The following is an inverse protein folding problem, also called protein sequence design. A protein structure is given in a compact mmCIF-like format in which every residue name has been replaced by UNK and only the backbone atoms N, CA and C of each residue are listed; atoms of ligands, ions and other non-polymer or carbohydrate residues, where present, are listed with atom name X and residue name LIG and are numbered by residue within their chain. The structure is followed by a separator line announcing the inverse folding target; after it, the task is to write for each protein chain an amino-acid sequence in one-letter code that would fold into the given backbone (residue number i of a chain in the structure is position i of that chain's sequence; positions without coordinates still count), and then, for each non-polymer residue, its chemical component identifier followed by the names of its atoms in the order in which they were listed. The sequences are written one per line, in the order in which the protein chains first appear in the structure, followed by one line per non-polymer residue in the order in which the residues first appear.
data_IF_043731923259
#
_entry.id   IF_043731923259
#
_cell.length_a   1.000
_cell.length_b   1.000
_cell.length_c   1.000
_cell.angle_alpha   90.00
_cell.angle_beta   90.00
_cell.angle_gamma   90.00
#
_symmetry.space_group_name_H-M   'P 1'
#
loop_
_entity.id
_entity.type
_entity.pdbx_description
1 polymer ?
#
# COMPACT_ATOMS: atom_id res chain seq x y z
N UNK A 1 29.06 -15.53 -27.70
CA UNK A 1 29.32 -15.38 -26.00
C UNK A 1 31.04 -14.70 -26.33
N UNK A 2 31.66 -13.46 -25.66
CA UNK A 2 32.40 -13.04 -25.67
C UNK A 2 33.70 -14.14 -24.73
N UNK A 3 34.88 -14.34 -25.61
CA UNK A 3 35.78 -14.95 -24.93
C UNK A 3 36.73 -13.77 -25.63
N UNK A 4 38.29 -13.81 -24.46
CA UNK A 4 39.48 -12.50 -24.50
C UNK A 4 40.25 -13.65 -24.63
N UNK A 5 40.37 -13.40 -26.26
CA UNK A 5 42.37 -14.29 -26.33
C UNK A 5 43.44 -13.35 -25.60
N UNK A 6 43.72 -14.22 -24.65
CA UNK A 6 45.21 -13.97 -24.50
C UNK A 6 46.58 -13.39 -25.37
N UNK A 7 46.34 -11.98 -25.81
CA UNK A 7 47.31 -11.68 -26.47
C UNK A 7 47.50 -10.64 -27.49
N UNK A 8 47.27 -9.16 -27.45
CA UNK A 8 47.22 -8.17 -27.64
C UNK A 8 46.32 -7.88 -29.06
N UNK A 9 45.59 -6.96 -28.89
CA UNK A 9 44.59 -6.03 -29.52
C UNK A 9 42.96 -6.75 -29.38
N UNK A 10 41.88 -6.36 -28.26
CA UNK A 10 40.91 -7.10 -28.69
C UNK A 10 40.18 -7.08 -29.65
N UNK A 11 39.86 -7.91 -30.57
CA UNK A 11 39.27 -8.28 -30.94
C UNK A 11 37.79 -8.92 -30.45
N UNK A 12 36.81 -8.68 -30.71
CA UNK A 12 35.50 -9.45 -29.31
C UNK A 12 35.09 -9.77 -30.87
N UNK A 13 35.55 -11.74 -30.78
CA UNK A 13 35.33 -12.62 -31.42
C UNK A 13 33.95 -13.31 -31.26
N UNK A 14 33.01 -13.40 -31.74
CA UNK A 14 31.54 -14.07 -31.65
C UNK A 14 31.74 -15.87 -32.29
N UNK A 15 31.91 -17.19 -31.22
CA UNK A 15 31.94 -18.03 -31.20
C UNK A 15 30.16 -18.72 -31.49
N UNK A 16 29.73 -19.72 -32.08
CA UNK A 16 29.07 -20.23 -32.66
C UNK A 16 28.51 -20.78 -31.79
N UNK A 17 26.73 -21.04 -31.21
CA UNK A 17 26.56 -21.71 -30.04
C UNK A 17 26.99 -23.58 -30.53
N UNK A 18 27.34 -23.92 -29.11
CA UNK A 18 27.50 -25.34 -29.39
C UNK A 18 26.90 -26.37 -29.67
N UNK A 19 25.60 -26.25 -29.53
CA UNK A 19 24.26 -26.98 -29.68
C UNK A 19 23.64 -26.45 -31.29
N UNK A 20 23.52 -27.38 -32.44
CA UNK A 20 23.35 -26.86 -33.76
C UNK A 20 21.51 -26.36 -33.38
N UNK A 21 20.70 -27.08 -32.12
CA UNK A 21 19.41 -26.12 -32.06
C UNK A 21 19.33 -24.68 -31.18
N UNK A 22 20.18 -24.45 -30.73
CA UNK A 22 20.17 -23.70 -29.77
C UNK A 22 20.47 -21.96 -30.90
N UNK A 23 19.65 -21.12 -30.60
CA UNK A 23 19.43 -19.78 -31.70
C UNK A 23 20.16 -18.49 -30.81
N UNK A 24 20.42 -18.62 -29.48
CA UNK A 24 20.92 -17.78 -28.63
C UNK A 24 21.59 -18.33 -27.23
N UNK A 25 23.02 -18.20 -27.26
CA UNK A 25 23.77 -19.19 -25.59
C UNK A 25 24.33 -18.26 -24.86
N UNK A 26 24.22 -18.09 -23.98
CA UNK A 26 24.71 -17.42 -22.97
C UNK A 26 26.00 -17.49 -22.46
N UNK A 27 26.82 -18.74 -22.82
CA UNK A 27 28.04 -19.27 -22.76
C UNK A 27 28.32 -20.10 -23.62
N UNK A 28 29.88 -20.58 -24.30
CA UNK A 28 30.46 -21.66 -24.91
C UNK A 28 29.86 -22.99 -23.90
N UNK A 29 29.92 -24.05 -24.80
CA UNK A 29 29.33 -25.09 -24.07
C UNK A 29 28.50 -25.68 -23.62
N UNK A 30 28.13 -27.10 -23.45
CA UNK A 30 27.10 -27.79 -23.29
C UNK A 30 25.91 -26.79 -22.14
N UNK A 31 24.29 -27.08 -22.35
CA UNK A 31 23.54 -26.33 -21.37
C UNK A 31 23.52 -25.05 -21.29
N UNK A 32 23.87 -24.58 -22.35
CA UNK A 32 24.44 -22.50 -21.74
C UNK A 32 23.03 -22.10 -23.56
N UNK A 33 22.17 -23.05 -23.63
CA UNK A 33 21.41 -22.05 -23.94
C UNK A 33 20.28 -21.55 -23.92
N UNK A 34 20.21 -20.25 -23.91
CA UNK A 34 19.14 -19.58 -23.61
C UNK A 34 17.61 -19.40 -24.07
N UNK A 35 18.20 -19.66 -25.60
CA UNK A 35 16.74 -19.65 -26.51
C UNK A 35 16.82 -20.92 -27.82
N UNK A 36 16.00 -21.64 -27.86
CA UNK A 36 16.32 -22.61 -29.24
C UNK A 36 15.39 -22.19 -29.93
N UNK A 37 15.97 -22.58 -31.27
CA UNK A 37 15.46 -22.31 -32.38
C UNK A 37 14.20 -23.01 -33.05
N UNK A 38 13.42 -22.22 -33.49
CA UNK A 38 11.74 -22.47 -34.09
C UNK A 38 11.69 -24.35 -35.02
N UNK A 39 12.47 -24.97 -35.26
CA UNK A 39 12.48 -25.84 -35.97
C UNK A 39 13.37 -26.79 -35.77
N UNK A 40 12.93 -28.15 -35.99
CA UNK A 40 13.69 -29.04 -34.29
C UNK A 40 13.03 -28.96 -33.73
N UNK A 41 14.27 -29.19 -32.71
CA UNK A 41 14.53 -28.87 -30.58
C UNK A 41 14.33 -27.85 -30.52
N UNK A 42 12.78 -27.72 -30.15
CA UNK A 42 12.43 -26.02 -29.85
C UNK A 42 11.99 -25.64 -28.58
N UNK A 43 12.00 -26.89 -27.87
CA UNK A 43 11.86 -26.57 -26.63
C UNK A 43 12.92 -26.44 -25.25
N UNK A 44 12.79 -24.92 -25.09
CA UNK A 44 14.19 -25.23 -23.91
C UNK A 44 14.07 -25.86 -22.44
N UNK A 45 14.85 -26.68 -22.32
CA UNK A 45 14.21 -27.23 -21.37
C UNK A 45 15.67 -26.64 -19.96
N UNK A 46 15.16 -25.77 -19.00
CA UNK A 46 16.25 -25.22 -18.23
C UNK A 46 16.53 -26.50 -17.25
N UNK A 47 18.33 -26.14 -17.08
CA UNK A 47 18.96 -26.42 -15.80
C UNK A 47 18.04 -26.43 -14.72
N UNK A 48 18.06 -26.73 -13.26
CA UNK A 48 17.77 -25.97 -12.07
C UNK A 48 18.11 -24.82 -11.82
N UNK A 49 17.36 -23.75 -11.49
CA UNK A 49 17.93 -22.78 -11.22
C UNK A 49 18.76 -21.53 -11.93
N UNK A 50 18.63 -22.03 -13.44
CA UNK A 50 19.60 -21.24 -14.15
C UNK A 50 18.05 -20.60 -15.50
N UNK A 51 18.33 -19.73 -16.01
CA UNK A 51 17.77 -19.73 -17.26
C UNK A 51 18.53 -19.86 -18.89
N UNK A 52 19.53 -21.12 -18.02
CA UNK A 52 20.08 -22.00 -19.50
C UNK A 52 19.67 -23.43 -19.21
N UNK A 53 19.66 -24.02 -20.58
CA UNK A 53 20.02 -25.12 -20.83
C UNK A 53 19.75 -25.85 -22.32
N UNK A 54 19.30 -27.09 -22.40
CA UNK A 54 19.48 -27.89 -23.63
C UNK A 54 17.92 -27.78 -24.58
N UNK A 55 17.85 -27.47 -25.36
CA UNK A 55 16.98 -27.83 -26.80
C UNK A 55 16.82 -28.73 -26.96
N UNK A 56 15.36 -29.60 -26.90
CA UNK A 56 14.70 -31.23 -26.67
C UNK A 56 13.41 -30.59 -27.77
N UNK A 57 13.25 -31.63 -27.94
CA UNK A 57 11.91 -32.44 -28.91
C UNK A 57 10.98 -31.97 -27.87
N UNK A 58 9.13 -32.15 -27.69
CA UNK A 58 8.02 -32.43 -27.32
C UNK A 58 8.41 -33.52 -26.34
N UNK A 59 8.69 -34.31 -27.05
CA UNK A 59 8.70 -35.87 -26.26
C UNK A 59 10.43 -36.04 -25.30
N UNK A 60 10.94 -35.03 -25.63
CA UNK A 60 12.64 -35.25 -24.29
C UNK A 60 11.70 -34.29 -22.88
N UNK A 61 11.14 -33.34 -23.13
CA UNK A 61 10.00 -32.85 -21.79
C UNK A 61 9.46 -34.28 -21.23
N UNK A 62 10.23 -34.59 -20.30
CA UNK A 62 9.57 -35.79 -19.55
C UNK A 62 9.99 -35.77 -17.92
N UNK A 63 9.76 -37.00 -17.61
CA UNK A 63 9.46 -36.83 -16.03
C UNK A 63 9.07 -36.07 -15.23
N UNK A 64 9.72 -34.67 -14.33
CA UNK A 64 9.47 -33.63 -13.39
C UNK A 64 8.95 -32.38 -13.90
N UNK A 65 9.13 -32.67 -15.67
CA UNK A 65 9.21 -31.28 -16.30
C UNK A 65 7.67 -30.92 -17.06
N UNK A 66 7.35 -30.12 -17.05
CA UNK A 66 5.76 -29.62 -18.07
C UNK A 66 6.21 -29.39 -18.96
N UNK A 67 5.72 -28.86 -20.36
CA UNK A 67 5.85 -28.24 -21.43
C UNK A 67 5.23 -26.74 -21.30
N UNK A 68 5.22 -25.88 -21.74
CA UNK A 68 4.97 -24.64 -21.71
C UNK A 68 5.05 -24.70 -23.53
N UNK A 69 3.68 -24.33 -23.81
CA UNK A 69 3.64 -24.15 -25.44
C UNK A 69 3.56 -22.64 -25.90
N UNK A 70 3.67 -22.02 -24.67
CA UNK A 70 3.56 -20.46 -24.96
C UNK A 70 5.11 -20.11 -25.36
N UNK A 71 5.85 -19.98 -23.79
CA UNK A 71 6.96 -20.16 -23.88
C UNK A 71 7.89 -21.33 -24.45
N UNK A 72 7.13 -21.40 -25.31
CA UNK A 72 8.31 -22.78 -25.54
C UNK A 72 9.39 -23.63 -25.12
N UNK A 73 8.93 -23.91 -23.75
CA UNK A 73 10.28 -24.24 -22.51
C UNK A 73 9.73 -25.52 -21.77
N UNK A 74 10.67 -26.25 -21.63
CA UNK A 74 10.49 -27.64 -20.31
C UNK A 74 11.00 -26.99 -19.02
N UNK A 75 9.86 -26.80 -18.23
CA UNK A 75 10.09 -26.09 -17.12
C UNK A 75 9.54 -27.61 -15.84
N UNK A 76 10.47 -27.49 -14.85
CA UNK A 76 10.05 -28.10 -13.62
C UNK A 76 9.27 -28.07 -12.83
N UNK A 77 8.32 -29.47 -12.20
CA UNK A 77 6.68 -29.28 -11.93
C UNK A 77 6.83 -28.01 -10.43
N UNK A 78 8.27 -28.19 -10.22
CA UNK A 78 8.56 -27.93 -8.64
C UNK A 78 8.02 -26.68 -8.65
N UNK A 79 8.88 -25.65 -9.40
CA UNK A 79 8.57 -24.79 -10.42
C UNK A 79 7.45 -23.65 -10.03
N UNK A 80 6.31 -24.65 -10.43
CA UNK A 80 4.83 -24.15 -10.42
C UNK A 80 4.29 -24.62 -9.19
N UNK A 81 5.23 -24.48 -8.23
CA UNK A 81 4.25 -24.52 -6.86
C UNK A 81 3.51 -26.51 -6.97
N UNK A 82 4.02 -27.42 -7.66
CA UNK A 82 3.23 -28.60 -7.66
C UNK A 82 4.53 -29.71 -7.08
N UNK A 83 3.77 -30.78 -5.78
CA UNK A 83 4.86 -31.38 -4.61
C UNK A 83 4.28 -32.71 -5.12
N UNK A 84 5.44 -33.70 -4.80
CA UNK A 84 5.25 -35.33 -4.65
C UNK A 84 4.53 -35.72 -5.98
N UNK A 85 4.82 -35.34 -7.48
CA UNK A 85 3.70 -35.78 -8.81
C UNK A 85 5.04 -36.12 -9.55
N UNK A 86 4.95 -37.71 -10.17
CA UNK A 86 5.89 -38.09 -11.08
C UNK A 86 6.21 -37.37 -12.30
N UNK A 87 4.76 -36.95 -12.96
CA UNK A 87 4.44 -35.76 -14.10
C UNK A 87 3.55 -34.72 -13.73
N UNK A 88 4.09 -33.46 -14.42
CA UNK A 88 3.01 -32.51 -14.34
C UNK A 88 2.45 -32.32 -15.51
N UNK A 89 1.77 -31.42 -15.71
CA UNK A 89 1.17 -30.57 -17.03
C UNK A 89 0.17 -29.44 -16.80
N UNK A 90 0.72 -28.32 -18.00
CA UNK A 90 0.03 -27.09 -17.78
C UNK A 90 -1.36 -27.20 -18.47
N UNK A 91 -2.30 -26.59 -17.94
CA UNK A 91 -4.05 -27.07 -18.14
C UNK A 91 -3.81 -25.42 -18.70
N UNK A 92 -5.18 -25.53 -19.45
CA UNK A 92 -5.48 -24.29 -20.51
C UNK A 92 -6.15 -23.01 -19.77
N UNK A 93 -6.03 -23.23 -18.70
CA UNK A 93 -6.18 -21.89 -17.55
C UNK A 93 -4.79 -21.46 -17.26
N UNK A 94 -3.90 -21.99 -17.40
CA UNK A 94 -2.26 -21.90 -17.12
C UNK A 94 -2.15 -22.42 -15.86
N UNK A 95 -2.70 -23.28 -15.18
CA UNK A 95 -2.27 -23.49 -14.04
C UNK A 95 -1.52 -25.13 -14.24
N UNK A 96 -0.49 -25.23 -13.67
CA UNK A 96 0.16 -26.18 -13.28
C UNK A 96 -0.74 -27.58 -12.56
N UNK A 97 -0.56 -28.80 -12.86
CA UNK A 97 -1.57 -29.93 -12.19
C UNK A 97 -0.60 -30.81 -12.16
N UNK A 98 -1.20 -31.71 -10.67
CA UNK A 98 0.02 -33.15 -11.20
C UNK A 98 -1.08 -33.91 -11.82
N UNK A 99 -0.05 -34.94 -12.74
CA UNK A 99 -0.49 -35.72 -13.89
C UNK A 99 -0.81 -36.84 -13.49
N UNK A 100 0.40 -37.22 -12.57
CA UNK A 100 0.51 -38.48 -12.21
C UNK A 100 1.49 -38.59 -10.87
N UNK A 101 0.74 -39.43 -9.84
CA UNK A 101 1.56 -39.09 -8.66
C UNK A 101 2.84 -40.25 -8.09
N UNK A 102 3.26 -40.02 -7.37
CA UNK A 102 4.77 -40.97 -6.74
C UNK A 102 4.44 -42.38 -6.16
N UNK A 103 5.06 -43.44 -6.28
CA UNK A 103 4.57 -44.57 -5.81
C UNK A 103 5.01 -44.95 -4.80
N UNK A 104 5.01 -43.86 -3.58
CA UNK A 104 5.85 -43.92 -2.29
C UNK A 104 4.23 -43.70 -1.56
N UNK A 105 2.89 -44.62 -1.75
CA UNK A 105 2.16 -44.79 -1.42
C UNK A 105 0.78 -43.69 -1.21
N UNK A 106 1.26 -42.39 -1.67
CA UNK A 106 1.01 -40.80 -2.11
C UNK A 106 -0.32 -41.04 -3.07
N UNK A 107 -0.98 -41.76 -3.46
CA UNK A 107 -1.89 -42.04 -4.72
C UNK A 107 -3.39 -41.65 -5.15
N UNK A 108 -3.01 -40.48 -4.04
CA UNK A 108 -4.39 -39.23 -3.88
C UNK A 108 -3.79 -38.14 -4.84
N UNK A 109 -4.43 -37.30 -5.31
CA UNK A 109 -4.20 -35.94 -5.63
C UNK A 109 -4.83 -35.12 -5.11
N UNK A 110 -4.07 -34.41 -4.17
CA UNK A 110 -3.95 -33.12 -3.57
C UNK A 110 -5.44 -32.15 -3.94
N UNK A 111 -5.68 -31.07 -2.87
CA UNK A 111 -6.93 -30.28 -3.27
C UNK A 111 -5.96 -29.84 -4.27
N UNK A 112 -7.03 -29.49 -5.72
CA UNK A 112 -6.71 -28.70 -7.20
C UNK A 112 -5.65 -29.66 -8.05
N UNK A 113 -5.41 -30.56 -7.65
CA UNK A 113 -4.77 -31.55 -7.83
C UNK A 113 -3.03 -31.14 -7.76
N UNK A 114 -2.97 -29.92 -6.58
CA UNK A 114 -1.24 -29.59 -7.07
C UNK A 114 -0.14 -30.16 -6.15
N UNK A 115 -0.50 -31.45 -5.49
CA UNK A 115 -0.16 -32.39 -5.05
C UNK A 115 -0.32 -33.45 -4.82
N UNK A 116 0.55 -34.76 -4.53
CA UNK A 116 -0.05 -36.35 -4.12
C UNK A 116 0.26 -36.53 -2.54
N UNK A 117 -0.61 -37.10 -2.78
CA UNK A 117 -0.64 -37.27 -1.02
C UNK A 117 -1.34 -38.79 -0.64
N UNK A 118 -0.82 -39.25 0.81
CA UNK A 118 -1.70 -39.91 1.20
C UNK A 118 -2.91 -40.54 1.68
N UNK A 119 -3.15 -39.39 2.31
CA UNK A 119 -4.70 -39.28 2.50
C UNK A 119 -4.75 -37.62 2.47
N UNK A 120 -6.15 -37.24 2.05
CA UNK A 120 -6.76 -35.95 2.28
C UNK A 120 -6.75 -35.38 3.75
N UNK A 121 -6.28 -33.65 3.43
CA UNK A 121 -6.08 -32.95 4.35
C UNK A 121 -7.77 -32.89 5.62
N UNK A 122 -7.35 -32.64 6.57
CA UNK A 122 -8.60 -32.17 7.65
C UNK A 122 -9.66 -31.68 6.64
N UNK A 123 -11.06 -32.00 6.75
CA UNK A 123 -11.96 -30.85 6.22
C UNK A 123 -12.39 -31.12 4.92
N UNK A 124 -11.25 -32.58 4.33
CA UNK A 124 -11.43 -32.98 2.65
C UNK A 124 -11.96 -34.25 2.97
N UNK A 125 -12.70 -34.61 1.75
CA UNK A 125 -12.69 -35.93 1.17
C UNK A 125 -12.25 -36.67 -0.32
N UNK A 126 -11.64 -37.69 -0.49
CA UNK A 126 -11.33 -38.32 -1.71
C UNK A 126 -12.65 -38.31 -2.19
N UNK A 127 -12.67 -37.91 -3.71
CA UNK A 127 -13.60 -37.69 -4.70
C UNK A 127 -12.87 -38.13 -5.65
N UNK A 128 -12.94 -39.11 -6.37
CA UNK A 128 -12.80 -40.34 -7.78
C UNK A 128 -11.14 -39.47 -7.55
N UNK A 129 -10.21 -40.09 -6.64
CA UNK A 129 -9.01 -39.90 -6.61
C UNK A 129 -8.15 -38.46 -6.12
N UNK A 130 -9.52 -37.56 -5.96
CA UNK A 130 -8.61 -36.06 -5.50
C UNK A 130 -9.36 -35.57 -4.26
N UNK A 131 -8.63 -35.29 -3.64
CA UNK A 131 -9.19 -34.17 -2.33
C UNK A 131 -10.18 -33.24 -2.81
N UNK A 132 -11.29 -33.16 -1.88
CA UNK A 132 -12.27 -32.44 -2.30
C UNK A 132 -12.43 -31.86 -0.76
N UNK A 133 -12.40 -30.42 -0.57
CA UNK A 133 -13.30 -29.66 0.48
C UNK A 133 -14.63 -30.38 0.57
N UNK A 134 -15.32 -30.92 1.82
CA UNK A 134 -16.47 -30.80 2.58
C UNK A 134 -17.23 -29.80 2.36
N UNK A 135 -18.63 -30.03 2.79
CA UNK A 135 -19.68 -28.97 2.52
C UNK A 135 -18.74 -27.55 3.52
N UNK A 136 -19.16 -26.47 2.86
CA UNK A 136 -18.94 -25.29 4.08
C UNK A 136 -17.23 -25.02 3.92
N UNK A 137 -16.34 -25.40 3.47
CA UNK A 137 -15.10 -25.75 2.82
C UNK A 137 -14.59 -24.97 1.52
N UNK A 138 -13.71 -24.17 1.53
CA UNK A 138 -12.70 -24.18 -0.14
C UNK A 138 -11.25 -24.39 0.51
N UNK A 139 -10.78 -24.56 -0.50
CA UNK A 139 -9.17 -24.66 -0.35
C UNK A 139 -8.43 -23.65 -0.15
N UNK A 140 -7.41 -23.85 0.64
CA UNK A 140 -6.24 -22.53 1.04
C UNK A 140 -5.70 -22.08 -0.47
N UNK A 141 -4.90 -20.85 -0.54
CA UNK A 141 -4.76 -20.00 -1.34
C UNK A 141 -3.25 -21.39 -2.04
N UNK A 142 -2.67 -22.23 -1.13
CA UNK A 142 -1.60 -22.65 -1.67
C UNK A 142 -2.44 -24.48 -1.87
N UNK A 143 -3.24 -24.12 -1.78
CA UNK A 143 -4.31 -25.93 -1.63
C UNK A 143 -3.71 -26.92 -0.88
N UNK A 144 -3.11 -26.75 0.08
CA UNK A 144 -2.43 -27.30 1.17
C UNK A 144 -3.69 -27.82 2.11
N UNK A 145 -4.73 -27.16 2.56
CA UNK A 145 -5.67 -27.25 3.47
C UNK A 145 -7.74 -26.82 3.47
N UNK A 146 -7.85 -27.25 3.72
CA UNK A 146 -9.34 -26.88 3.72
C UNK A 146 -9.76 -25.59 4.96
N UNK A 147 -10.28 -24.81 4.09
CA UNK A 147 -10.49 -23.16 4.72
C UNK A 147 -12.26 -23.43 5.13
N UNK A 148 -12.69 -23.04 6.29
CA UNK A 148 -14.25 -22.68 6.08
C UNK A 148 -14.70 -21.59 4.94
N UNK A 149 -15.75 -21.69 4.32
CA UNK A 149 -15.87 -21.45 2.78
C UNK A 149 -16.86 -19.81 3.31
N UNK A 150 -15.90 -18.73 3.80
CA UNK A 150 -16.25 -17.63 4.39
C UNK A 150 -18.02 -16.73 3.86
N UNK A 151 -18.00 -16.43 4.29
CA UNK A 151 -19.70 -16.32 3.93
C UNK A 151 -19.71 -14.33 4.06
N UNK A 152 -18.79 -13.66 4.28
CA UNK A 152 -18.10 -12.50 4.81
C UNK A 152 -18.53 -11.71 3.23
N UNK A 153 -19.48 -10.48 3.63
CA UNK A 153 -20.06 -9.78 2.33
C UNK A 153 -18.91 -8.73 2.44
N UNK A 154 -17.85 -8.35 3.67
CA UNK A 154 -17.22 -7.30 3.17
C UNK A 154 -15.94 -7.56 2.25
N UNK A 155 -16.04 -6.39 1.08
CA UNK A 155 -15.23 -6.73 -0.07
C UNK A 155 -13.36 -6.91 0.77
N UNK A 156 -13.21 -8.11 -0.07
CA UNK A 156 -11.64 -8.49 -0.07
C UNK A 156 -11.53 -8.80 1.80
N UNK A 157 -12.34 -8.87 2.42
CA UNK A 157 -12.41 -9.82 3.74
C UNK A 157 -12.18 -11.40 3.43
N UNK A 158 -11.36 -12.18 4.02
CA UNK A 158 -11.26 -13.24 4.25
C UNK A 158 -11.88 -14.36 5.68
N UNK A 159 -11.39 -13.57 6.82
CA UNK A 159 -12.53 -13.75 7.68
C UNK A 159 -13.30 -12.64 8.34
N UNK A 160 -14.39 -12.76 9.26
CA UNK A 160 -15.50 -12.03 9.87
C UNK A 160 -15.90 -12.31 10.67
N UNK A 161 -16.24 -11.31 11.57
CA UNK A 161 -17.41 -11.55 12.64
C UNK A 161 -18.57 -11.55 12.65
N UNK A 162 -19.47 -11.78 12.65
CA UNK A 162 -21.22 -11.57 12.61
C UNK A 162 -21.27 -11.75 10.93
N UNK A 163 -20.74 -13.17 10.45
CA UNK A 163 -20.85 -13.59 8.61
C UNK A 163 -22.24 -13.58 8.37
N UNK A 164 -22.15 -12.94 7.41
CA UNK A 164 -23.72 -12.63 6.93
C UNK A 164 -24.51 -11.60 7.19
N UNK A 165 -24.61 -10.78 8.73
CA UNK A 165 -25.03 -9.56 9.37
C UNK A 165 -24.59 -8.59 9.05
N UNK A 166 -25.46 -7.38 9.15
CA UNK A 166 -25.12 -6.21 8.74
C UNK A 166 -24.20 -5.51 9.20
N UNK A 167 -23.73 -6.05 10.68
CA UNK A 167 -23.13 -5.48 11.34
C UNK A 167 -21.38 -6.05 11.62
N UNK A 168 -21.20 -6.75 10.81
CA UNK A 168 -19.53 -7.83 10.21
C UNK A 168 -19.10 -6.96 10.44
N UNK A 169 -17.69 -7.24 10.53
CA UNK A 169 -16.56 -6.42 10.68
C UNK A 169 -15.31 -7.79 10.35
N UNK A 170 -14.67 -7.27 9.86
CA UNK A 170 -13.48 -8.06 9.02
C UNK A 170 -12.33 -7.76 9.81
N UNK A 171 -11.95 -9.62 10.11
CA UNK A 171 -11.02 -9.60 11.07
C UNK A 171 -9.37 -10.30 10.31
N UNK A 172 -9.58 -10.35 9.43
CA UNK A 172 -8.53 -10.65 8.40
C UNK A 172 -8.92 -10.14 6.91
N UNK A 173 -7.71 -9.27 6.01
CA UNK A 173 -7.94 -8.87 4.72
C UNK A 173 -7.35 -10.19 4.07
N UNK A 174 -7.86 -10.10 2.73
CA UNK A 174 -7.22 -10.73 1.38
C UNK A 174 -6.22 -10.47 1.26
N UNK A 175 -4.87 -11.11 0.63
CA UNK A 175 -3.38 -10.81 0.36
C UNK A 175 -3.71 -9.83 -0.83
N UNK A 176 -2.65 -8.55 -0.59
CA UNK A 176 -3.04 -7.25 -1.05
C UNK A 176 -3.39 -6.01 -0.51
N UNK A 177 -4.15 -6.41 0.68
CA UNK A 177 -5.40 -5.25 1.01
C UNK A 177 -5.03 -5.47 2.55
N UNK A 178 -5.10 -4.04 3.74
CA UNK A 178 -5.02 -3.38 4.72
C UNK A 178 -6.00 -4.06 5.60
N UNK A 179 -6.42 -4.06 7.23
CA UNK A 179 -7.22 -4.10 7.76
C UNK A 179 -7.40 -3.28 8.53
N UNK A 180 -8.48 -2.52 8.10
CA UNK A 180 -8.75 -0.51 8.79
C UNK A 180 -8.95 -0.83 10.37
N UNK A 181 -9.50 0.31 11.14
CA UNK A 181 -9.85 -0.12 12.60
C UNK A 181 -11.19 -0.29 12.75
N UNK A 182 -11.82 -0.19 11.52
CA UNK A 182 -13.47 -0.11 11.48
C UNK A 182 -14.07 -1.46 10.69
N UNK A 183 -12.49 -2.52 10.93
CA UNK A 183 -13.10 -3.96 10.52
C UNK A 183 -13.73 -3.74 8.73
N UNK A 184 -12.91 -3.09 7.59
CA UNK A 184 -12.34 -3.13 6.45
C UNK A 184 -11.49 -3.47 5.75
N UNK A 185 -11.38 -3.53 4.43
CA UNK A 185 -10.66 -4.01 3.80
C UNK A 185 -10.25 -2.69 2.79
N UNK A 186 -9.15 -2.04 2.62
CA UNK A 186 -8.32 -0.91 2.08
C UNK A 186 -7.19 -1.56 0.72
N UNK A 187 -7.00 -1.33 -0.06
CA UNK A 187 -5.66 -1.67 -0.54
C UNK A 187 -4.27 -0.78 -0.94
N UNK A 188 -4.41 0.49 0.35
CA UNK A 188 -3.53 1.15 0.71
C UNK A 188 -4.04 2.08 1.76
N UNK A 189 -3.28 2.68 3.10
CA UNK A 189 -3.33 2.95 4.36
C UNK A 189 -3.83 4.14 4.35
N UNK A 190 -2.99 4.48 3.29
CA UNK A 190 -2.32 6.31 3.01
C UNK A 190 -3.84 7.08 2.13
N UNK A 191 -4.72 6.50 1.99
CA UNK A 191 -6.17 6.88 1.36
C UNK A 191 -6.94 7.10 2.41
N UNK A 192 -6.60 6.56 3.51
CA UNK A 192 -7.76 6.75 5.14
C UNK A 192 -7.12 8.00 5.59
N UNK A 193 -6.24 8.45 5.77
CA UNK A 193 -5.79 10.00 5.88
C UNK A 193 -4.75 9.47 7.22
N UNK A 194 -4.19 9.81 8.00
CA UNK A 194 -3.05 9.97 8.76
C UNK A 194 -3.05 8.27 9.57
N UNK A 195 -3.30 7.58 8.57
CA UNK A 195 -2.72 6.00 8.70
C UNK A 195 -1.38 5.31 7.79
N UNK A 196 -0.51 4.46 8.07
CA UNK A 196 0.88 4.15 7.67
C UNK A 196 0.36 2.37 7.69
N UNK A 197 0.53 1.62 6.56
CA UNK A 197 0.73 0.07 6.39
C UNK A 197 1.46 -0.37 7.63
N UNK A 198 1.52 -1.17 8.06
CA UNK A 198 2.08 -1.98 9.20
C UNK A 198 1.35 -3.06 9.37
N UNK A 199 2.48 -4.65 9.04
CA UNK A 199 1.74 -6.10 9.09
C UNK A 199 0.16 -6.20 8.60
N UNK A 200 0.21 -5.57 7.20
CA UNK A 200 -1.30 -5.76 6.92
C UNK A 200 -2.66 -4.82 7.81
N UNK A 201 -2.16 -4.11 8.35
CA UNK A 201 -2.91 -3.29 9.27
C UNK A 201 -2.97 -1.85 8.84
N UNK A 202 -3.87 -1.30 8.65
CA UNK A 202 -3.86 0.36 9.12
C UNK A 202 -3.19 0.98 10.43
N UNK A 203 -2.41 0.93 11.07
CA UNK A 203 -1.77 1.99 11.95
C UNK A 203 -2.19 2.99 11.86
N UNK A 204 -2.45 4.12 13.09
CA UNK A 204 -2.75 5.39 13.23
C UNK A 204 -1.46 6.39 12.84
N UNK A 205 -1.09 7.50 12.75
CA UNK A 205 0.18 7.98 13.25
C UNK A 205 -0.43 8.84 14.06
N UNK A 206 0.92 9.83 14.45
CA UNK A 206 1.05 10.30 15.89
C UNK A 206 0.18 11.45 15.66
N UNK A 207 -0.93 11.63 17.02
CA UNK A 207 -1.88 12.59 16.04
C UNK A 207 -1.08 14.10 16.16
N UNK A 208 0.13 14.38 16.30
CA UNK A 208 0.83 16.17 15.56
C UNK A 208 0.60 15.86 14.08
N UNK A 209 0.91 14.52 13.22
CA UNK A 209 1.12 14.36 12.26
C UNK A 209 -0.67 14.24 11.33
N UNK A 210 -0.47 14.40 9.86
CA UNK A 210 -1.66 14.71 8.99
C UNK A 210 -1.30 12.98 7.97
N UNK A 211 -0.02 12.73 7.86
CA UNK A 211 0.38 11.45 7.39
C UNK A 211 1.89 11.47 7.69
N UNK A 212 2.16 9.88 7.99
CA UNK A 212 3.10 9.16 8.05
C UNK A 212 3.89 8.49 7.70
N UNK A 213 5.17 7.79 7.57
CA UNK A 213 5.57 6.67 7.13
C UNK A 213 5.86 5.15 7.79
N UNK A 214 5.77 5.76 9.53
CA UNK A 214 5.51 4.97 10.80
C UNK A 214 4.99 5.20 11.89
N UNK A 215 5.05 5.00 12.92
CA UNK A 215 4.65 5.91 14.18
C UNK A 215 5.65 6.57 14.91
N UNK A 216 5.67 7.68 15.36
CA UNK A 216 6.48 8.62 16.01
C UNK A 216 6.10 10.02 15.83
N UNK A 217 6.00 10.66 16.26
CA UNK A 217 5.90 12.68 15.99
C UNK A 217 6.85 12.91 15.49
N UNK A 218 8.15 12.24 14.76
CA UNK A 218 9.12 12.78 13.83
C UNK A 218 8.89 11.71 12.61
N UNK A 219 8.10 11.12 12.62
CA UNK A 219 7.67 10.42 11.20
C UNK A 219 6.58 11.21 10.46
N UNK A 220 6.06 11.84 10.79
CA UNK A 220 5.15 12.85 10.05
C UNK A 220 5.39 13.20 8.23
N UNK A 221 4.76 12.59 7.49
CA UNK A 221 5.43 12.86 5.74
C UNK A 221 4.12 14.29 5.79
N UNK A 222 3.25 14.54 6.25
CA UNK A 222 2.01 16.31 6.35
C UNK A 222 2.12 16.37 7.76
N UNK A 223 1.57 17.42 7.44
CA UNK A 223 1.34 18.53 8.59
C UNK A 223 -0.38 18.91 8.41
N UNK A 224 -0.59 18.81 10.00
CA UNK A 224 -2.25 19.45 9.96
C UNK A 224 -2.10 21.41 9.23
N UNK A 225 -3.28 21.44 8.66
CA UNK A 225 -3.34 22.82 8.70
C UNK A 225 -3.09 23.70 9.71
N UNK A 226 -1.99 24.81 9.12
CA UNK A 226 -1.72 25.99 10.58
C UNK A 226 -0.10 24.94 10.75
N UNK A 227 0.36 24.18 10.60
CA UNK A 227 1.82 23.40 11.06
C UNK A 227 2.66 23.36 10.42
N UNK A 228 3.45 23.44 9.76
CA UNK A 228 4.81 23.14 8.83
C UNK A 228 5.78 21.81 9.27
N UNK A 229 5.97 21.29 8.54
CA UNK A 229 7.02 20.23 8.14
C UNK A 229 8.37 20.21 8.55
N UNK A 230 9.11 19.92 9.10
CA UNK A 230 10.26 20.35 9.68
C UNK A 230 10.80 18.82 9.47
N UNK A 231 11.67 18.40 8.50
CA UNK A 231 12.38 17.14 8.47
C UNK A 231 13.44 16.56 9.38
N UNK A 232 13.86 15.60 10.01
CA UNK A 232 14.70 15.07 10.93
C UNK A 232 16.08 15.46 10.77
N UNK A 233 16.26 14.89 9.06
CA UNK A 233 17.57 14.82 8.27
C UNK A 233 17.13 15.12 7.02
N UNK A 234 18.21 14.92 6.24
CA UNK A 234 18.23 15.55 4.57
C UNK A 234 17.15 14.38 3.62
N UNK A 235 16.94 12.79 4.28
CA UNK A 235 16.02 12.00 4.04
C UNK A 235 15.33 12.17 3.84
N UNK A 236 14.33 12.35 2.84
CA UNK A 236 12.52 13.41 3.33
C UNK A 236 11.63 11.49 3.64
N UNK A 237 12.59 10.33 3.24
CA UNK A 237 11.56 9.31 3.68
C UNK A 237 11.16 8.81 5.05
N UNK A 238 12.40 9.63 5.40
CA UNK A 238 12.34 9.25 6.92
C UNK A 238 11.24 10.03 8.01
N UNK A 239 10.45 10.92 7.03
CA UNK A 239 9.62 11.72 7.67
C UNK A 239 10.01 13.09 8.49
N UNK A 240 9.32 13.90 9.23
CA UNK A 240 9.61 14.47 9.84
C UNK A 240 8.96 15.54 10.85
N UNK A 241 9.31 16.19 11.85
CA UNK A 241 8.08 16.67 13.07
C UNK A 241 7.19 18.26 12.35
N UNK A 242 6.04 17.79 12.64
CA UNK A 242 5.11 18.95 12.66
C UNK A 242 5.08 19.96 13.83
N UNK A 243 5.86 21.62 13.10
CA UNK A 243 6.25 22.45 13.84
C UNK A 243 5.39 23.98 13.39
N UNK A 244 5.34 24.74 14.29
CA UNK A 244 4.47 25.99 14.17
C UNK A 244 4.69 26.20 12.91
N UNK A 245 3.40 27.16 12.16
CA UNK A 245 3.76 27.37 10.29
C UNK A 245 4.79 28.74 10.77
N UNK A 246 4.98 29.86 9.52
CA UNK A 246 5.70 30.93 9.55
C UNK A 246 5.25 31.72 10.38
N UNK A 247 5.66 32.41 11.10
CA UNK A 247 5.60 33.82 12.08
C UNK A 247 6.03 34.73 11.48
N UNK A 248 5.70 36.33 11.03
CA UNK A 248 6.71 37.36 10.99
C UNK A 248 7.39 37.64 12.30
N UNK A 249 8.52 38.07 12.06
CA UNK A 249 9.68 38.49 13.39
C UNK A 249 9.47 37.49 14.10
N UNK A 250 9.29 36.03 13.45
CA UNK A 250 10.29 34.54 14.28
C UNK A 250 11.40 34.26 13.52
N UNK A 251 12.54 33.49 14.17
CA UNK A 251 13.43 33.19 13.32
C UNK A 251 13.92 33.24 12.06
N UNK A 252 13.83 34.84 11.70
CA UNK A 252 14.54 35.21 10.86
C UNK A 252 13.39 35.87 9.72
N UNK A 253 12.37 35.73 9.61
CA UNK A 253 10.97 35.40 8.89
C UNK A 253 10.21 37.21 8.67
N UNK A 254 11.06 37.55 7.67
CA UNK A 254 10.18 38.78 7.26
C UNK A 254 8.48 38.84 6.95
N UNK A 255 8.83 37.93 5.90
CA UNK A 255 7.17 37.51 5.60
C UNK A 255 7.30 36.40 5.06
N UNK A 256 5.73 35.80 5.49
CA UNK A 256 5.02 34.51 5.39
C UNK A 256 4.02 34.40 4.89
N UNK A 257 4.27 34.72 3.81
CA UNK A 257 3.13 34.81 2.28
C UNK A 257 2.65 33.36 1.93
N UNK A 258 3.69 32.56 1.55
CA UNK A 258 3.41 31.14 0.71
C UNK A 258 2.80 30.07 1.79
N UNK A 259 1.73 29.96 1.03
CA UNK A 259 0.73 29.35 1.87
C UNK A 259 0.78 27.50 1.02
N UNK A 260 0.85 26.97 1.96
CA UNK A 260 1.11 25.21 0.66
C UNK A 260 -0.07 24.22 1.84
N UNK A 261 -1.10 23.73 1.32
CA UNK A 261 -1.39 22.95 2.37
C UNK A 261 -2.18 22.95 3.00
N UNK A 262 -2.38 24.56 3.41
CA UNK A 262 -3.25 25.42 4.29
C UNK A 262 -2.27 25.45 5.05
N UNK A 263 -1.08 25.47 5.26
CA UNK A 263 0.08 26.50 6.43
C UNK A 263 0.72 26.99 5.82
N UNK A 264 1.08 28.26 6.42
CA UNK A 264 2.22 29.35 6.04
C UNK A 264 3.75 28.84 6.05
N UNK A 265 4.09 29.25 5.25
CA UNK A 265 5.75 29.66 4.90
C UNK A 265 6.44 30.52 4.60
N UNK A 266 7.90 30.79 4.75
CA UNK A 266 8.51 31.65 5.21
C UNK A 266 8.61 31.89 3.13
N UNK A 267 8.38 33.36 2.98
CA UNK A 267 8.38 34.27 1.60
C UNK A 267 9.24 35.09 1.83
N UNK A 268 10.02 35.28 3.06
CA UNK A 268 10.95 36.14 2.52
C UNK A 268 11.73 36.56 4.00
N UNK A 269 12.80 36.66 3.68
CA UNK A 269 13.68 36.45 5.14
C UNK A 269 14.31 38.04 5.27
N UNK A 270 14.37 37.93 7.04
CA UNK A 270 14.87 39.87 7.27
C UNK A 270 16.27 39.50 7.08
N UNK A 271 17.37 38.59 7.18
CA UNK A 271 18.50 39.25 6.15
C UNK A 271 18.65 39.14 5.13
N UNK A 272 18.91 40.23 4.23
CA UNK A 272 18.86 40.49 3.21
C UNK A 272 19.71 39.73 2.09
N UNK A 273 20.74 39.37 2.55
CA UNK A 273 21.39 38.05 1.97
C UNK A 273 21.36 36.73 1.81
N UNK A 274 19.95 36.25 2.58
CA UNK A 274 19.42 34.85 2.80
C UNK A 274 18.26 34.79 1.76
N UNK A 275 17.63 33.65 1.82
CA UNK A 275 16.26 33.31 0.78
C UNK A 275 15.78 32.55 1.37
N UNK A 276 14.49 31.98 1.40
CA UNK A 276 13.82 30.99 1.66
C UNK A 276 13.60 29.58 0.96
N UNK A 277 14.39 28.70 1.10
CA UNK A 277 14.31 27.66 0.98
C UNK A 277 13.64 26.49 1.43
N UNK A 278 12.42 25.56 0.71
CA UNK A 278 11.01 25.32 0.86
C UNK A 278 10.52 26.19 2.38
N UNK A 279 10.38 27.39 2.18
CA UNK A 279 10.16 27.93 3.78
C UNK A 279 11.04 28.07 4.73
N UNK A 280 12.37 27.63 4.41
CA UNK A 280 12.90 27.90 5.39
C UNK A 280 14.59 28.71 5.08
N UNK A 281 14.53 30.20 6.16
CA UNK A 281 15.41 31.02 5.62
C UNK A 281 17.09 30.04 5.31
N UNK A 282 18.02 30.41 4.37
CA UNK A 282 19.01 29.82 3.87
C UNK A 282 19.94 30.95 3.77
N UNK A 283 21.10 31.29 4.24
CA UNK A 283 22.61 31.87 3.49
C UNK A 283 22.58 31.53 2.48
N UNK A 284 22.71 33.13 1.42
CA UNK A 284 23.41 33.04 0.17
C UNK A 284 24.30 32.78 0.11
N UNK A 285 25.31 31.58 0.09
CA UNK A 285 26.76 31.30 -0.15
C UNK A 285 27.09 30.78 -1.94
N UNK A 286 28.13 30.85 -1.58
CA UNK A 286 28.58 30.11 -2.95
C UNK A 286 28.95 28.62 -3.25
N UNK A 287 28.44 27.93 -2.34
CA UNK A 287 27.82 26.21 -1.92
C UNK A 287 26.13 25.94 -2.04
N UNK A 288 25.66 27.02 -2.03
CA UNK A 288 24.34 27.46 -1.67
C UNK A 288 23.90 27.84 -3.33
N UNK A 289 23.25 26.34 -3.76
CA UNK A 289 22.84 26.34 -5.47
C UNK A 289 21.05 26.74 -5.82
N UNK A 290 20.70 26.60 -4.20
CA UNK A 290 19.21 26.60 -4.72
C UNK A 290 18.27 27.39 -5.46
N UNK A 291 19.09 28.90 -5.15
CA UNK A 291 18.60 30.29 -5.58
C UNK A 291 20.09 30.95 -6.54
N UNK A 292 19.45 30.69 -7.80
CA UNK A 292 20.27 31.28 -8.81
C UNK A 292 20.22 32.91 -8.73
N UNK A 293 19.07 33.19 -8.77
CA UNK A 293 19.21 35.00 -8.70
C UNK A 293 18.39 35.53 -7.43
N UNK A 294 19.51 35.51 -5.80
CA UNK A 294 18.87 36.16 -5.03
C UNK A 294 17.81 38.26 -5.63
N UNK A 295 17.64 38.28 -4.84
CA UNK A 295 17.21 39.45 -4.84
C UNK A 295 17.59 40.46 -3.92
N UNK A 296 18.32 40.38 -3.12
CA UNK A 296 19.25 40.91 -2.19
C UNK A 296 18.43 41.68 -1.07
N UNK A 297 16.91 41.18 -0.73
CA UNK A 297 16.20 42.20 0.24
C UNK A 297 15.24 40.33 0.63
N UNK A 298 16.36 39.44 0.93
CA UNK A 298 15.78 38.30 1.55
C UNK A 298 14.99 36.97 1.16
N UNK A 299 15.39 36.91 -0.53
CA UNK A 299 13.99 36.08 -1.43
C UNK A 299 15.10 36.18 -2.42
N UNK A 300 13.81 35.26 -3.00
CA UNK A 300 14.83 35.03 -4.63
C UNK A 300 13.64 35.04 -5.71
N UNK A 301 14.62 35.57 -6.58
CA UNK A 301 13.57 35.83 -8.39
C UNK A 301 14.01 34.70 -9.12
N UNK A 302 15.06 33.93 -9.51
CA UNK A 302 14.94 32.83 -10.15
C UNK A 302 15.53 31.09 -9.27
N UNK A 303 15.17 30.46 -9.14
CA UNK A 303 15.72 29.23 -8.88
C UNK A 303 16.29 28.19 -9.64
N UNK A 304 16.99 27.55 -8.98
CA UNK A 304 17.61 26.18 -9.72
C UNK A 304 17.07 25.15 -10.03
N UNK A 305 16.82 24.27 -10.85
CA UNK A 305 16.38 23.29 -11.46
C UNK A 305 16.60 21.74 -10.11
N UNK A 306 15.00 21.73 -10.03
CA UNK A 306 14.74 20.60 -9.05
C UNK A 306 14.32 21.47 -8.08
N UNK A 307 13.68 22.83 -8.31
CA UNK A 307 13.36 24.17 -7.28
C UNK A 307 12.24 24.91 -8.43
N UNK A 308 11.56 25.42 -7.78
CA UNK A 308 10.14 25.80 -8.55
C UNK A 308 10.32 27.55 -8.04
N UNK A 309 10.19 28.64 -8.25
CA UNK A 309 9.90 29.72 -7.58
C UNK A 309 8.41 29.86 -7.35
N UNK A 310 8.27 30.51 -5.99
CA UNK A 310 6.82 30.17 -5.13
C UNK A 310 6.58 31.66 -4.59
N UNK A 311 5.92 32.96 -4.92
CA UNK A 311 6.51 34.02 -3.35
C UNK A 311 7.82 34.28 -2.74
N UNK A 312 8.53 34.19 -4.08
CA UNK A 312 9.91 34.66 -3.65
C UNK A 312 10.79 34.03 -2.72
N UNK A 313 10.24 32.54 -2.69
CA UNK A 313 11.17 31.49 -2.05
C UNK A 313 11.25 30.12 -3.57
N UNK A 314 12.33 29.83 -2.87
CA UNK A 314 12.49 28.50 -4.11
C UNK A 314 12.32 27.20 -2.99
N UNK A 315 11.12 26.37 -3.59
CA UNK A 315 10.61 25.23 -3.49
C UNK A 315 10.86 23.83 -4.08
N UNK A 316 11.15 23.07 -3.86
CA UNK A 316 11.88 21.55 -4.12
C UNK A 316 10.44 20.74 -4.79
N UNK A 317 10.74 20.13 -5.83
CA UNK A 317 9.14 19.47 -6.34
C UNK A 317 9.52 18.18 -6.50
N UNK A 318 10.39 17.68 -5.71
CA UNK A 318 10.39 16.24 -5.39
C UNK A 318 10.30 16.12 -3.64
N UNK A 319 9.95 17.28 -2.87
CA UNK A 319 9.88 16.82 -1.33
C UNK A 319 8.69 17.77 -1.22
N UNK A 320 8.27 17.73 -0.14
CA UNK A 320 7.28 18.81 0.99
C UNK A 320 8.15 19.92 0.85
N UNK A 321 7.46 21.23 1.27
CA UNK A 321 5.79 21.40 1.10
C UNK A 321 6.47 21.42 -0.37
N UNK A 322 7.14 21.75 -1.41
CA UNK A 322 6.81 22.25 -2.59
C UNK A 322 6.14 21.32 -3.71
N UNK A 323 6.29 19.95 -3.39
CA UNK A 323 5.84 18.38 -4.21
C UNK A 323 4.52 18.58 -3.88
N UNK A 324 3.47 19.61 -3.07
CA UNK A 324 2.19 19.61 -3.20
C UNK A 324 1.31 21.01 -4.18
N UNK A 325 2.33 21.71 -4.34
CA UNK A 325 2.38 22.89 -5.62
C UNK A 325 2.51 22.51 -7.47
N UNK A 326 4.25 21.82 -7.26
CA UNK A 326 4.90 21.30 -8.42
C UNK A 326 5.10 20.35 -8.68
N UNK A 327 4.89 19.19 -9.76
CA UNK A 327 5.48 17.92 -9.60
C UNK A 327 7.11 17.90 -10.68
N UNK A 328 6.88 18.83 -11.68
CA UNK A 328 7.89 19.01 -12.09
C UNK A 328 8.19 20.52 -12.53
N UNK A 329 9.00 20.93 -13.01
CA UNK A 329 10.04 22.25 -12.75
C UNK A 329 10.46 22.42 -14.44
N UNK A 330 10.99 23.68 -14.68
CA UNK A 330 11.62 23.87 -15.83
C UNK A 330 12.19 24.97 -15.65
N UNK A 331 13.74 25.25 -15.75
CA UNK A 331 14.62 26.60 -15.96
C UNK A 331 13.89 27.59 -14.13
N UNK A 332 13.80 26.67 -12.97
CA UNK A 332 13.55 27.10 -12.01
C UNK A 332 11.39 27.77 -11.95
N UNK A 333 11.07 27.68 -12.90
CA UNK A 333 9.56 27.99 -12.90
C UNK A 333 8.70 26.30 -12.73
N UNK A 334 7.75 26.32 -12.29
CA UNK A 334 7.01 25.00 -12.63
C UNK A 334 6.29 24.70 -13.56
N UNK A 335 6.51 24.02 -14.10
CA UNK A 335 6.08 23.11 -15.52
C UNK A 335 4.83 21.97 -15.65
N UNK A 336 4.44 21.29 -14.60
CA UNK A 336 3.65 20.77 -14.35
C UNK A 336 2.78 21.06 -12.56
N UNK A 337 1.84 21.43 -12.24
CA UNK A 337 1.27 21.68 -11.25
C UNK A 337 0.73 20.28 -10.82
N UNK A 338 0.62 19.90 -9.35
CA UNK A 338 0.29 19.06 -8.75
C UNK A 338 -1.19 18.56 -8.35
N UNK A 339 -2.30 20.23 -8.42
CA UNK A 339 -3.56 20.12 -8.16
C UNK A 339 -4.25 19.80 -9.81
N UNK A 340 -3.22 19.32 -10.71
CA UNK A 340 -3.57 19.51 -12.22
C UNK A 340 -4.02 20.44 -12.94
N UNK A 341 -4.14 21.75 -12.65
CA UNK A 341 -4.62 22.99 -13.54
C UNK A 341 -3.22 23.25 -14.35
N UNK A 342 -2.89 23.84 -15.03
CA UNK A 342 -2.36 24.53 -16.39
C UNK A 342 -1.53 25.75 -15.51
N UNK A 343 -0.08 25.63 -15.46
CA UNK A 343 0.98 26.87 -14.41
C UNK A 343 0.61 27.89 -15.54
N UNK A 344 0.52 29.14 -14.58
CA UNK A 344 0.77 30.51 -15.49
C UNK A 344 1.95 30.81 -15.24
N UNK A 345 2.60 31.38 -16.61
CA UNK A 345 3.94 31.82 -16.14
C UNK A 345 5.10 31.32 -15.19
N UNK A 346 4.55 29.89 -14.43
CA UNK A 346 5.51 28.93 -14.05
C UNK A 346 5.25 29.10 -12.69
N UNK A 347 4.26 29.75 -12.26
CA UNK A 347 3.41 29.58 -11.06
C UNK A 347 2.14 28.71 -10.99
N UNK A 348 1.77 28.07 -10.29
CA UNK A 348 0.41 27.28 -9.99
C UNK A 348 -0.47 27.90 -9.52
N UNK A 349 -1.66 27.98 -10.39
CA UNK A 349 -3.15 28.53 -9.41
C UNK A 349 -3.85 27.36 -8.27
N UNK A 350 -4.20 28.08 -7.44
CA UNK A 350 -4.69 27.48 -5.98
C UNK A 350 -6.15 26.73 -6.45
N UNK A 351 -6.00 26.11 -5.70
CA UNK A 351 -7.61 25.04 -5.60
C UNK A 351 -8.68 25.76 -4.66
N UNK A 352 -9.78 25.25 -4.64
CA UNK A 352 -10.89 26.47 -3.04
C UNK A 352 -10.03 25.44 -1.98
N UNK A 353 -10.84 25.92 -1.27
CA UNK A 353 -9.98 25.62 0.11
C UNK A 353 -10.56 23.97 0.12
N UNK A 354 -9.64 23.17 0.67
CA UNK A 354 -10.16 22.18 1.48
C UNK A 354 -9.95 21.10 -0.02
N UNK A 355 -9.43 21.57 -1.18
CA UNK A 355 -9.38 21.15 -2.52
C UNK A 355 -8.33 20.22 -2.44
N UNK A 356 -7.26 19.22 -3.17
CA UNK A 356 -6.14 19.03 -3.10
C UNK A 356 -6.18 18.90 -4.97
N UNK A 357 -7.01 18.40 -5.74
CA UNK A 357 -7.04 18.52 -7.27
C UNK A 357 -8.44 19.54 -7.82
N UNK A 358 -8.21 19.99 -8.98
CA UNK A 358 -9.49 21.42 -9.29
C UNK A 358 -9.36 20.98 -10.67
N UNK A 359 -10.29 21.22 -10.94
CA UNK A 359 -10.68 21.50 -12.51
C UNK A 359 -11.15 22.72 -13.04
N UNK A 360 -11.20 23.87 -13.52
CA UNK A 360 -11.53 25.08 -14.75
C UNK A 360 -10.84 26.34 -14.38
N UNK A 361 -11.57 27.49 -14.21
CA UNK A 361 -11.31 28.71 -14.43
C UNK A 361 -11.37 28.93 -13.02
N UNK A 362 -10.61 29.84 -12.54
CA UNK A 362 -10.72 30.92 -11.24
C UNK A 362 -11.99 31.28 -10.95
N UNK A 363 -12.88 31.07 -9.76
CA UNK A 363 -14.52 31.33 -9.44
C UNK A 363 -15.53 30.18 -10.06
N UNK A 364 -14.60 29.24 -10.95
CA UNK A 364 -15.95 28.47 -11.11
C UNK A 364 -15.12 26.77 -10.85
N UNK A 365 -13.90 26.58 -10.09
CA UNK A 365 -13.24 25.41 -9.99
C UNK A 365 -14.14 24.54 -9.16
N UNK A 366 -14.32 23.20 -10.13
CA UNK A 366 -14.69 21.81 -9.41
C UNK A 366 -13.93 20.87 -8.69
N UNK A 367 -13.85 20.40 -7.71
CA UNK A 367 -12.50 20.13 -6.80
C UNK A 367 -12.75 17.99 -7.32
N UNK A 368 -11.96 17.75 -7.36
CA UNK A 368 -12.05 16.54 -7.75
C UNK A 368 -11.49 15.14 -6.93
N UNK A 369 -10.48 15.76 -5.92
CA UNK A 369 -9.94 14.87 -5.05
C UNK A 369 -9.62 16.00 -3.15
N UNK A 370 -10.29 15.88 -2.48
CA UNK A 370 -9.99 16.76 -1.20
C UNK A 370 -8.76 16.11 -0.19
N UNK A 371 -8.59 17.61 0.35
CA UNK A 371 -7.03 17.62 1.88
C UNK A 371 -7.86 16.89 2.50
N UNK A 372 -7.10 16.14 3.57
CA UNK A 372 -7.45 15.18 4.39
C UNK A 372 -7.73 16.09 5.52
N UNK A 373 -9.07 15.61 6.23
CA UNK A 373 -10.49 15.90 7.40
C UNK A 373 -11.23 16.80 6.37
N UNK A 374 -11.75 16.42 5.08
CA UNK A 374 -12.84 16.93 4.00
C UNK A 374 -13.03 15.81 3.30
N UNK A 375 -14.30 15.53 2.56
CA UNK A 375 -14.88 14.42 1.79
C UNK A 375 -15.55 15.17 0.74
N UNK A 376 -15.19 14.45 -0.38
CA UNK A 376 -16.04 15.33 -1.48
C UNK A 376 -17.76 14.87 -1.47
N UNK A 377 -17.98 16.06 -1.94
CA UNK A 377 -19.83 16.24 -1.64
C UNK A 377 -19.85 17.11 -3.17
N UNK A 378 -20.14 15.79 -4.04
CA UNK A 378 -20.21 16.43 -5.90
C UNK A 378 -18.77 16.67 -6.47
N UNK A 379 -18.70 18.28 -6.15
CA UNK A 379 -17.43 18.91 -7.02
C UNK A 379 -16.92 19.32 -5.61
N UNK A 380 -17.21 19.74 -4.77
CA UNK A 380 -16.94 20.65 -3.37
C UNK A 380 -16.35 19.53 -2.07
N UNK A 381 -15.22 20.11 -1.42
CA UNK A 381 -15.04 19.48 -0.54
C UNK A 381 -15.09 20.01 0.68
N UNK A 382 -16.26 19.39 1.66
CA UNK A 382 -16.71 19.70 2.94
C UNK A 382 -16.15 18.90 3.93
N UNK A 383 -15.74 19.71 5.32
CA UNK A 383 -15.03 19.09 6.23
C UNK A 383 -15.95 17.96 6.95
N UNK A 384 -14.95 16.86 7.52
CA UNK A 384 -15.86 15.62 7.56
C UNK A 384 -16.60 15.81 8.95
N UNK A 385 -16.65 17.41 9.85
CA UNK A 385 -17.42 17.23 10.98
C UNK A 385 -18.80 18.19 10.54
N UNK A 386 -18.80 18.78 9.07
CA UNK A 386 -20.07 19.34 8.78
C UNK A 386 -20.34 18.13 7.86
N UNK A 387 -22.08 18.79 7.49
CA UNK A 387 -23.30 18.16 6.59
C UNK A 387 -23.06 18.92 5.64
N UNK A 388 -23.37 17.85 4.54
CA UNK A 388 -23.63 18.18 2.88
C UNK A 388 -24.48 17.34 2.06
N UNK A 389 -25.42 17.49 1.06
CA UNK A 389 -25.77 17.05 0.32
C UNK A 389 -26.03 15.33 0.91
N UNK A 390 -26.90 15.13 1.82
CA UNK A 390 -26.96 13.97 2.27
C UNK A 390 -26.33 13.13 3.26
N UNK A 391 -25.02 13.51 3.68
CA UNK A 391 -23.78 13.31 3.88
C UNK A 391 -23.79 14.07 4.89
N UNK A 392 -23.70 13.05 6.78
CA UNK A 392 -23.80 13.49 7.86
C UNK A 392 -22.24 13.62 8.12
N UNK A 393 -21.53 14.73 8.82
CA UNK A 393 -20.22 15.04 9.61
C UNK A 393 -20.30 14.20 10.89
N UNK A 394 -18.64 13.97 11.19
CA UNK A 394 -19.03 13.06 12.65
C UNK A 394 -18.15 14.04 13.33
N UNK A 395 -18.65 14.86 14.60
CA UNK A 395 -18.34 15.64 15.07
C UNK A 395 -16.50 15.29 15.87
N UNK A 396 -15.82 16.34 15.49
CA UNK A 396 -14.49 16.23 16.27
C UNK A 396 -13.47 14.90 15.14
N UNK A 397 -14.08 14.82 13.89
CA UNK A 397 -13.66 14.01 12.84
C UNK A 397 -12.62 14.92 12.16
N UNK A 398 -11.16 13.93 12.19
CA UNK A 398 -10.01 14.72 11.75
C UNK A 398 -9.91 14.24 9.90
N UNK A 399 -10.24 12.31 10.29
CA UNK A 399 -10.12 11.97 8.99
C UNK A 399 -11.40 11.22 8.55
N UNK A 400 -11.98 10.86 7.13
CA UNK A 400 -13.28 10.31 7.42
C UNK A 400 -13.39 9.87 5.46
N UNK A 401 -14.41 8.70 5.39
CA UNK A 401 -14.77 8.97 3.95
C UNK A 401 -16.04 9.06 4.10
N UNK A 402 -16.85 9.51 2.40
CA UNK A 402 -17.89 9.08 2.38
C UNK A 402 -18.86 8.22 2.11
N UNK A 403 -20.34 8.21 3.06
CA UNK A 403 -20.76 6.78 2.43
C UNK A 403 -21.16 7.00 0.72
N UNK A 404 -21.52 5.74 0.37
CA UNK A 404 -21.82 5.16 -1.51
C UNK A 404 -23.16 6.35 -1.85
N UNK A 405 -24.43 6.54 -0.05
CA UNK A 405 -25.47 6.86 -0.83
C UNK A 405 -25.78 8.49 0.55
N UNK A 406 -26.61 8.09 1.08
CA UNK A 406 -26.73 9.14 2.18
C UNK A 406 -26.43 8.31 3.55
N UNK A 407 -25.98 9.21 4.39
CA UNK A 407 -25.54 8.36 6.02
C UNK A 407 -24.77 9.19 6.16
N UNK A 408 -24.14 8.68 7.65
CA UNK A 408 -22.66 9.53 8.46
C UNK A 408 -21.62 8.94 7.36
N UNK A 409 -20.48 10.08 7.63
CA UNK A 409 -18.79 9.57 6.95
C UNK A 409 -18.57 8.66 8.37
N UNK A 410 -17.52 7.57 7.35
CA UNK A 410 -17.05 6.43 8.38
C UNK A 410 -15.43 7.44 8.83
N UNK A 411 -16.07 8.01 10.05
CA UNK A 411 -14.90 8.96 10.57
C UNK A 411 -13.74 7.27 11.31
N UNK A 412 -12.37 7.93 10.67
CA UNK A 412 -11.57 7.14 10.97
C UNK A 412 -10.66 7.63 12.18
N UNK A 413 -10.62 8.96 12.49
CA UNK A 413 -9.92 9.66 13.45
C UNK A 413 -10.77 10.73 14.14
N UNK A 414 -10.87 10.61 15.16
CA UNK A 414 -11.17 11.87 16.07
C UNK A 414 -10.26 12.45 17.06
N UNK A 415 -10.19 13.76 17.17
CA UNK A 415 -9.70 14.50 18.32
C UNK A 415 -10.10 14.28 19.16
N UNK A 416 -9.74 13.39 20.19
CA UNK A 416 -9.41 13.26 21.44
C UNK A 416 -9.78 14.75 21.96
N UNK A 417 -10.65 14.80 22.76
CA UNK A 417 -10.27 15.87 23.74
C UNK A 417 -9.43 15.31 24.58
N UNK A 418 -8.35 15.87 24.83
CA UNK A 418 -7.25 15.77 26.38
C UNK A 418 -7.46 14.17 27.03
N UNK A 419 -6.16 13.67 26.47
CA UNK A 419 -6.00 12.53 27.91
C UNK A 419 -5.24 13.50 29.02
N UNK A 420 -5.65 13.04 30.43
CA UNK A 420 -4.90 13.51 31.34
C UNK A 420 -3.44 13.12 31.48
N UNK A 421 -2.38 13.60 31.54
CA UNK A 421 -1.22 12.69 31.53
C UNK A 421 -0.93 11.83 32.75
N UNK A 422 -1.76 11.61 33.49
CA UNK A 422 -1.28 10.59 34.41
C UNK A 422 -2.08 9.27 34.33
N UNK A 423 -2.09 8.51 33.54
CA UNK A 423 -2.61 7.45 33.61
C UNK A 423 -2.01 6.42 32.71
N UNK A 424 -1.29 5.16 33.38
CA UNK A 424 0.00 4.77 32.86
C UNK A 424 -0.29 3.35 32.37
N UNK A 425 -1.29 3.64 31.11
CA UNK A 425 -1.90 2.05 30.74
C UNK A 425 -1.64 1.90 29.04
N UNK A 426 -0.59 1.57 28.59
CA UNK A 426 -0.21 1.25 27.39
C UNK A 426 -1.49 0.01 26.70
N UNK A 427 -2.15 -0.04 25.52
CA UNK A 427 -3.22 -0.78 25.29
C UNK A 427 -4.48 -0.58 25.80
N UNK A 428 -5.32 0.44 25.01
CA UNK A 428 -6.72 0.24 24.55
C UNK A 428 -6.66 0.64 23.30
N UNK A 429 -7.31 -0.32 22.51
CA UNK A 429 -7.65 -0.60 21.19
C UNK A 429 -9.11 0.42 21.31
N UNK A 430 -8.97 1.72 20.59
CA UNK A 430 -10.19 2.54 20.19
C UNK A 430 -11.21 2.25 19.71
N UNK A 431 -12.02 1.60 20.10
CA UNK A 431 -13.43 1.63 20.10
C UNK A 431 -13.96 3.03 20.67
N UNK A 432 -15.13 3.64 20.21
CA UNK A 432 -15.53 4.68 21.20
C UNK A 432 -16.77 3.80 21.56
N UNK A 433 -16.44 4.19 23.07
CA UNK A 433 -17.28 3.11 23.75
C UNK A 433 -18.45 3.71 24.32
N UNK A 434 -19.49 4.34 23.42
CA UNK A 434 -20.78 4.96 23.12
C UNK A 434 -21.82 3.75 22.77
N UNK A 435 -22.06 2.89 22.48
CA UNK A 435 -22.94 2.05 22.23
C UNK A 435 -23.03 0.60 22.33
N UNK A 436 -21.70 0.41 22.79
CA UNK A 436 -21.67 -1.74 23.13
C UNK A 436 -21.19 -2.14 24.75
N UNK A 437 -21.88 -1.79 25.70
CA UNK A 437 -21.39 -1.88 27.08
C UNK A 437 -22.61 -2.17 27.98
N UNK A 438 -23.54 -2.83 27.66
CA UNK A 438 -25.24 -2.88 28.22
C UNK A 438 -25.84 -4.58 28.19
N UNK A 439 -25.12 -5.29 27.38
CA UNK A 439 -25.94 -6.61 26.99
C UNK A 439 -25.19 -7.60 26.92
N UNK A 440 -24.22 -8.36 28.15
CA UNK A 440 -23.28 -9.10 28.32
C UNK A 440 -23.37 -9.97 29.45
N UNK A 441 -23.19 -8.98 30.64
CA UNK A 441 -23.53 -9.38 32.01
C UNK A 441 -24.97 -9.40 32.65
N UNK A 442 -25.85 -9.18 32.03
CA UNK A 442 -27.70 -9.64 32.96
C UNK A 442 -27.93 -11.03 32.21
N UNK A 443 -27.44 -11.66 31.26
CA UNK A 443 -28.01 -13.22 30.41
C UNK A 443 -27.06 -13.85 31.67
N UNK A 444 -25.44 -13.22 31.50
CA UNK A 444 -25.03 -14.22 32.45
C UNK A 444 -25.58 -14.82 33.95
N UNK A 445 -25.76 -13.55 34.81
CA UNK A 445 -26.43 -13.31 36.34
C UNK A 445 -27.67 -14.15 36.40
N UNK A 446 -28.62 -14.17 35.01
CA UNK A 446 -29.82 -14.38 35.14
C UNK A 446 -29.91 -15.98 34.92
N UNK A 447 -29.20 -16.34 33.79
CA UNK A 447 -28.82 -18.33 33.84
C UNK A 447 -28.12 -18.96 35.02
N UNK A 448 -27.22 -17.80 35.72
CA UNK A 448 -26.44 -18.33 36.54
C UNK A 448 -27.35 -18.15 37.78
N UNK A 449 -28.27 -17.45 37.90
CA UNK A 449 -29.55 -17.65 38.78
C UNK A 449 -30.30 -18.50 38.91
N UNK A 450 -31.13 -18.45 37.45
CA UNK A 450 -32.10 -19.62 37.59
C UNK A 450 -31.71 -21.04 37.65
N UNK A 451 -30.17 -21.38 37.44
CA UNK A 451 -29.59 -22.77 37.48
C UNK A 451 -29.42 -23.30 38.84
N UNK A 452 -28.81 -21.94 39.51
CA UNK A 452 -28.60 -22.05 41.00
C UNK A 452 -30.13 -21.84 41.87
N UNK A 453 -31.09 -21.52 41.89
CA UNK A 453 -32.57 -21.74 42.25
C UNK A 453 -32.92 -22.37 41.80
N UNK A 454 -32.69 -23.32 40.89
CA UNK A 454 -33.38 -24.61 40.66
C UNK A 454 -32.53 -25.86 41.04
N UNK A 455 -31.06 -25.62 41.06
CA UNK A 455 -30.27 -26.74 42.09
C UNK A 455 -30.49 -26.49 43.21
N UNK A 456 -30.77 -25.50 43.76
CA UNK A 456 -31.50 -25.45 45.48
C UNK A 456 -32.99 -25.83 45.57
N UNK A 457 -33.55 -25.77 44.65
CA UNK A 457 -35.17 -25.96 44.62
C UNK A 457 -34.97 -27.48 44.86
N UNK A 458 -34.85 -27.68 44.36
CA UNK A 458 -34.79 -29.58 43.93
C UNK A 458 -33.68 -30.13 44.80
N UNK A 459 -33.00 -29.66 45.47
CA UNK A 459 -31.99 -30.22 46.95
C UNK A 459 -32.64 -29.85 47.98
N UNK A 460 -33.02 -29.20 48.29
CA UNK A 460 -33.91 -28.40 49.15
C UNK A 460 -35.39 -28.93 49.98
N UNK A 461 -36.02 -29.07 48.93
CA UNK A 461 -37.15 -28.97 48.71
C UNK A 461 -38.18 -30.64 48.80
N UNK A 462 -36.86 -31.39 49.15
CA UNK A 462 -37.08 -32.98 48.85
C UNK A 462 -37.24 -33.51 50.27
N UNK A 463 -36.97 -32.49 51.55
CA UNK A 463 -36.67 -33.33 52.80
C UNK A 463 -37.36 -32.35 54.39
N UNK A 464 -38.76 -31.64 53.52
CA UNK A 464 -39.63 -31.17 54.48
C UNK A 464 -40.70 -32.03 54.43
#
# INVERSE_FOLDING_TARGET
VETTASGSTSSKVCTACGDENCDVCAASGANKCSKCKTTGKMYLKKEPDSDTGTCVNKAGCTGTNYIDEEAKTCSACASAGTTDCTTCEKGADGAVICKTCTTDGKTIFGLNKKSCVTECPDNASEKSGVCTCNDGFTPSIDSSTCVAASSCRTPHCQTCTGEGQENEACTACATGYYLTPTGQCVDSCEKLGGYYADNNVCQPCSPECASCTAAGADKCLSCPAGKALKYTDDTPANGGSCVDECKVNTGGYADCGATIGGSRYCSRCSTSSEYPVNGVCKASTARANECKTPDNKGGCTTCASGYFLLDGGCYETSRQPGSQVCTTDSNGQCSQCANTLSPSNGVCPACPAGCSKCSGSSGSQTCSACLAGYYLSTDKCVKCSENSNGIQGVPNCVSCAPPASSGPVTCYVTQTPTVDPTDPSTNKSGFSSGAIAGISVAVIAVVGGLVGFLCWWFVCYRKA
#
